data_IF_372265078810
#
_entry.id   IF_372265078810
#
_cell.length_a   1.000
_cell.length_b   1.000
_cell.length_c   1.000
_cell.angle_alpha   90.00
_cell.angle_beta   90.00
_cell.angle_gamma   90.00
#
_symmetry.space_group_name_H-M   'P 1'
#
loop_
_entity.id
_entity.type
_entity.pdbx_description
1 polymer ?
#
# COMPACT_ATOMS: atom_id res chain seq x y z
N UNK A 1 14.45 3.63 2.36
CA UNK A 1 14.73 1.72 2.54
C UNK A 1 13.52 1.05 2.19
N UNK A 2 14.38 -0.30 1.76
CA UNK A 2 13.37 -1.37 1.31
C UNK A 2 13.82 -2.23 -0.08
N UNK A 3 12.79 -2.92 -0.40
CA UNK A 3 13.29 -3.65 -1.80
C UNK A 3 12.29 -3.32 -2.84
N UNK A 4 12.29 -4.00 -3.78
CA UNK A 4 11.55 -3.83 -5.28
C UNK A 4 11.65 -4.84 -5.48
N UNK A 5 10.45 -5.75 -6.22
CA UNK A 5 10.66 -6.98 -6.44
C UNK A 5 9.87 -7.03 -8.08
N UNK A 6 10.27 -8.19 -9.15
CA UNK A 6 9.88 -8.29 -9.90
C UNK A 6 9.56 -9.78 -10.30
N UNK A 7 8.16 -9.74 -10.54
CA UNK A 7 7.89 -11.58 -10.43
C UNK A 7 7.67 -11.67 -11.69
N UNK A 8 6.90 -10.95 -12.33
CA UNK A 8 6.88 -10.79 -14.04
C UNK A 8 8.11 -10.15 -14.90
N UNK A 9 8.76 -11.19 -15.15
CA UNK A 9 10.09 -10.81 -16.03
C UNK A 9 10.14 -9.51 -17.15
N UNK A 10 9.13 -9.93 -17.36
CA UNK A 10 8.35 -9.11 -18.86
C UNK A 10 7.92 -7.47 -18.58
N UNK A 11 7.67 -7.09 -17.19
CA UNK A 11 7.75 -5.97 -16.58
C UNK A 11 9.41 -4.74 -16.74
N UNK A 12 9.11 -3.66 -16.71
CA UNK A 12 10.50 -2.89 -17.00
C UNK A 12 10.51 -2.55 -15.39
N UNK A 13 9.78 -2.12 -14.78
CA UNK A 13 9.38 -1.54 -13.33
C UNK A 13 9.13 -3.14 -12.30
N UNK A 14 8.05 -2.83 -11.64
CA UNK A 14 8.45 -3.41 -10.52
C UNK A 14 6.74 -3.63 -10.39
N UNK A 15 6.45 -5.38 -9.55
CA UNK A 15 5.10 -5.17 -9.19
C UNK A 15 4.81 -5.56 -7.67
N UNK A 16 5.89 -5.69 -6.73
CA UNK A 16 5.80 -5.61 -5.92
C UNK A 16 6.96 -4.96 -5.19
N UNK A 17 6.48 -4.04 -4.10
CA UNK A 17 7.34 -3.48 -3.14
C UNK A 17 7.05 -3.53 -1.75
N UNK A 18 8.29 -3.78 -0.82
CA UNK A 18 8.34 -3.12 1.04
C UNK A 18 9.46 -2.47 0.97
N UNK A 19 8.35 -0.80 0.82
CA UNK A 19 9.37 0.14 1.06
C UNK A 19 9.48 1.16 2.43
N UNK A 20 10.37 1.47 3.32
CA UNK A 20 9.99 2.95 4.20
C UNK A 20 10.54 4.01 3.46
N UNK A 21 10.11 5.20 3.89
CA UNK A 21 10.60 6.22 3.79
C UNK A 21 9.96 6.93 4.48
N UNK A 22 10.86 8.46 4.52
CA UNK A 22 10.24 9.53 5.37
C UNK A 22 9.85 10.78 4.74
N UNK A 23 8.79 11.45 4.89
CA UNK A 23 8.15 12.56 3.78
C UNK A 23 8.54 13.64 4.91
N UNK A 24 8.08 15.09 4.17
CA UNK A 24 8.52 16.07 4.40
C UNK A 24 8.40 16.66 5.72
N UNK A 25 7.42 15.98 6.45
CA UNK A 25 6.46 16.11 8.00
C UNK A 25 7.71 15.12 9.51
N UNK A 26 8.59 14.67 8.54
CA UNK A 26 9.03 13.57 9.53
C UNK A 26 8.68 12.38 9.67
N UNK A 27 7.29 12.43 9.51
CA UNK A 27 6.45 11.23 9.29
C UNK A 27 7.16 10.05 8.64
N UNK A 28 7.27 8.51 9.03
CA UNK A 28 7.77 7.60 8.72
C UNK A 28 6.14 6.77 7.60
N UNK A 29 6.31 6.29 6.32
CA UNK A 29 5.73 5.84 5.55
C UNK A 29 5.83 4.78 5.21
N UNK A 30 5.44 3.00 5.82
CA UNK A 30 5.64 1.63 5.08
C UNK A 30 5.05 1.23 4.21
N UNK A 31 5.08 1.03 2.95
CA UNK A 31 4.23 0.52 1.96
C UNK A 31 4.81 -0.81 1.31
N UNK A 32 3.47 -1.82 1.67
CA UNK A 32 3.43 -3.02 1.21
C UNK A 32 2.83 -3.50 -0.05
N UNK A 33 3.15 -3.30 -0.99
CA UNK A 33 2.16 -3.58 -2.33
C UNK A 33 3.09 -4.74 -3.21
N UNK A 34 1.49 -5.15 -3.51
CA UNK A 34 1.97 -6.34 -4.28
C UNK A 34 0.69 -6.83 -5.84
N UNK A 35 1.27 -7.15 -6.90
CA UNK A 35 0.46 -7.44 -7.60
C UNK A 35 0.49 -8.72 -8.11
N UNK A 36 1.62 -9.85 -7.29
CA UNK A 36 1.50 -11.05 -7.24
C UNK A 36 1.43 -11.87 -6.14
N UNK A 37 0.26 -11.89 -5.96
CA UNK A 37 -0.30 -12.22 -5.40
C UNK A 37 -1.52 -13.20 -5.24
N UNK A 38 -1.99 -14.48 -4.56
CA UNK A 38 -2.99 -15.68 -4.97
C UNK A 38 -4.32 -14.94 -4.76
N UNK A 39 -3.93 -14.07 -3.44
CA UNK A 39 -5.59 -13.63 -3.15
C UNK A 39 -5.62 -12.35 -3.38
N UNK A 40 -7.22 -11.87 -3.60
CA UNK A 40 -6.78 -10.31 -3.58
C UNK A 40 -6.66 -9.69 -2.26
N UNK A 41 -5.73 -8.62 -2.12
CA UNK A 41 -5.75 -8.11 -0.39
C UNK A 41 -5.95 -6.39 -0.98
N UNK A 42 -6.96 -6.54 0.15
CA UNK A 42 -7.78 -5.04 -0.49
C UNK A 42 -6.69 -4.18 0.90
N UNK A 43 -6.66 -2.67 0.06
CA UNK A 43 -5.98 -2.04 0.89
C UNK A 43 -6.46 -1.88 2.34
N UNK A 44 -5.20 -1.65 3.51
CA UNK A 44 -5.25 -1.45 4.59
C UNK A 44 -4.29 -0.39 4.84
N UNK A 45 -5.13 0.32 5.67
CA UNK A 45 -3.88 1.62 6.18
C UNK A 45 -4.32 1.67 8.06
N UNK A 46 -3.04 1.63 8.40
CA UNK A 46 -2.31 2.06 9.71
C UNK A 46 -1.85 3.58 9.65
N UNK A 47 -2.31 4.37 10.55
CA UNK A 47 -1.93 5.62 11.13
C UNK A 47 -1.42 5.57 12.40
N UNK A 48 -0.47 5.54 12.94
CA UNK A 48 -0.04 5.55 14.75
C UNK A 48 0.25 7.37 14.65
N UNK A 49 -0.41 7.29 15.54
CA UNK A 49 -0.32 9.14 16.33
C UNK A 49 -0.30 8.74 17.47
N UNK A 50 0.44 10.30 18.24
CA UNK A 50 0.67 10.47 19.50
C UNK A 50 -0.07 10.10 20.39
N UNK A 51 -1.17 9.91 20.43
CA UNK A 51 -2.47 9.78 21.34
C UNK A 51 -3.20 8.29 20.87
N UNK A 52 -2.64 7.60 20.35
CA UNK A 52 -4.01 6.62 19.53
C UNK A 52 -3.16 6.59 18.14
N UNK A 53 -4.02 5.40 17.49
CA UNK A 53 -3.89 4.70 16.34
C UNK A 53 -5.21 4.67 15.31
N UNK A 54 -5.04 5.04 14.01
CA UNK A 54 -6.26 5.15 13.20
C UNK A 54 -5.85 3.86 12.20
N UNK A 55 -7.31 3.07 12.10
CA UNK A 55 -7.08 1.86 11.38
C UNK A 55 -8.38 2.06 9.87
N UNK A 56 -8.08 2.31 8.91
CA UNK A 56 -8.93 2.11 7.63
C UNK A 56 -8.69 1.08 6.80
N UNK A 57 -9.92 0.31 6.23
CA UNK A 57 -9.70 -0.89 5.64
C UNK A 57 -11.19 -0.74 4.49
N UNK A 58 -11.32 -0.89 3.44
CA UNK A 58 -11.78 -0.86 2.53
C UNK A 58 -13.23 -1.97 2.38
N UNK A 59 -12.67 -2.39 2.98
CA UNK A 59 -13.73 -3.48 3.32
C UNK A 59 -14.92 -3.51 5.15
N UNK A 60 -14.35 -3.05 5.51
CA UNK A 60 -14.25 -3.29 7.12
C UNK A 60 -15.05 -1.86 8.07
N UNK A 61 -14.11 -0.53 6.86
CA UNK A 61 -14.72 0.39 7.34
C UNK A 61 -13.50 0.99 8.31
N UNK A 62 -13.36 2.20 8.89
CA UNK A 62 -12.56 2.97 9.80
C UNK A 62 -12.89 2.65 11.72
N UNK A 63 -11.53 2.61 12.42
CA UNK A 63 -11.86 2.68 13.81
C UNK A 63 -10.66 3.93 14.27
N UNK A 64 -11.16 4.18 15.24
CA UNK A 64 -9.89 5.49 16.01
C UNK A 64 -9.71 4.96 17.51
N UNK A 65 -8.24 4.31 17.73
CA UNK A 65 -8.36 4.20 19.12
C UNK A 65 -7.67 4.89 20.00
N UNK A 66 -8.01 4.45 20.90
CA UNK A 66 -6.51 5.56 21.86
C UNK A 66 -5.70 4.58 22.12
N UNK A 67 -4.74 5.05 23.45
CA UNK A 67 -3.38 4.22 23.52
C UNK A 67 -3.15 3.10 23.89
N UNK A 68 -4.58 2.98 25.03
CA UNK A 68 -4.83 2.10 25.66
C UNK A 68 -5.44 0.86 24.24
N UNK A 69 -5.69 1.19 23.62
CA UNK A 69 -6.44 -0.06 22.34
C UNK A 69 -8.10 0.02 22.94
N UNK A 70 -8.63 1.62 23.27
CA UNK A 70 -9.98 1.49 23.28
C UNK A 70 -10.56 2.26 21.99
N UNK A 71 -11.45 1.51 21.83
CA UNK A 71 -12.26 2.47 20.07
C UNK A 71 -13.33 3.49 20.65
N UNK A 72 -12.80 4.68 20.13
CA UNK A 72 -12.92 5.86 20.55
C UNK A 72 -14.05 6.57 19.43
N UNK A 73 -14.28 6.31 17.97
CA UNK A 73 -14.72 6.53 17.21
C UNK A 73 -14.74 5.27 16.25
N UNK A 74 -15.35 4.94 15.30
CA UNK A 74 -15.38 4.03 13.79
C UNK A 74 -16.68 4.37 12.99
N UNK A 75 -16.56 4.18 11.91
CA UNK A 75 -17.45 4.23 10.66
C UNK A 75 -17.11 3.33 9.42
N UNK A 76 -18.24 3.10 8.07
CA UNK A 76 -17.99 2.06 7.43
C UNK A 76 -17.27 3.19 5.98
N UNK A 77 -16.75 2.51 5.24
CA UNK A 77 -16.33 2.60 4.41
C UNK A 77 -17.64 2.87 3.11
N UNK A 78 -17.72 3.73 2.84
CA UNK A 78 -18.89 3.84 1.58
C UNK A 78 -18.39 3.39 0.30
N UNK A 79 -19.04 2.95 -0.84
CA UNK A 79 -18.32 2.16 -1.79
C UNK A 79 -17.91 3.81 -2.68
N UNK A 80 -16.82 4.44 -3.37
CA UNK A 80 -16.95 5.54 -3.74
C UNK A 80 -16.95 5.79 -4.98
N UNK A 81 -17.41 4.74 -5.67
CA UNK A 81 -17.29 5.21 -7.19
C UNK A 81 -18.33 5.75 -7.84
N UNK A 82 -19.66 5.91 -7.49
CA UNK A 82 -20.46 6.68 -7.86
C UNK A 82 -20.23 8.05 -7.63
N UNK A 83 -19.89 7.87 -6.37
CA UNK A 83 -19.99 9.31 -5.19
C UNK A 83 -18.63 10.22 -5.75
N UNK A 84 -17.62 9.64 -6.46
CA UNK A 84 -16.93 9.89 -6.81
C UNK A 84 -16.97 11.07 -8.40
N UNK A 85 -17.58 10.89 -9.45
CA UNK A 85 -18.56 11.53 -10.67
C UNK A 85 -19.33 12.22 -9.86
N UNK A 86 -19.70 11.98 -8.81
CA UNK A 86 -21.03 13.31 -8.43
C UNK A 86 -20.03 14.47 -7.17
N UNK A 87 -19.45 13.67 -6.82
CA UNK A 87 -18.16 14.86 -6.19
C UNK A 87 -17.19 15.76 -7.24
N UNK A 88 -16.91 14.93 -8.38
CA UNK A 88 -16.51 15.57 -9.63
C UNK A 88 -17.39 17.23 -10.11
N UNK A 89 -19.08 16.39 -10.23
CA UNK A 89 -19.76 17.56 -10.43
C UNK A 89 -20.10 18.92 -9.84
N UNK A 90 -20.40 18.11 -8.17
CA UNK A 90 -19.98 18.99 -7.52
C UNK A 90 -19.03 20.43 -6.81
N UNK A 91 -18.46 19.99 -7.19
CA UNK A 91 -16.49 20.51 -7.51
C UNK A 91 -16.84 21.58 -8.51
N UNK A 92 -17.34 20.92 -9.78
CA UNK A 92 -17.69 21.70 -10.89
C UNK A 92 -18.71 22.87 -10.49
N UNK A 93 -19.47 22.66 -9.85
CA UNK A 93 -20.93 23.54 -9.71
C UNK A 93 -20.55 24.70 -8.37
N UNK A 94 -19.28 24.29 -8.33
CA UNK A 94 -18.59 25.41 -6.99
C UNK A 94 -18.84 25.29 -5.31
N UNK A 95 -19.48 23.86 -4.68
CA UNK A 95 -19.12 23.16 -3.60
C UNK A 95 -17.21 22.91 -3.42
N UNK A 96 -17.24 22.97 -2.26
CA UNK A 96 -16.56 22.42 -1.64
C UNK A 96 -16.61 20.80 -1.78
N UNK A 97 -15.11 19.84 -2.34
CA UNK A 97 -15.21 18.32 -2.32
C UNK A 97 -14.02 18.07 -2.54
N UNK A 98 -13.62 17.49 -1.38
CA UNK A 98 -11.99 16.69 -1.52
C UNK A 98 -11.91 15.67 -2.56
N UNK A 99 -11.05 15.82 -3.55
CA UNK A 99 -10.74 15.65 -4.51
C UNK A 99 -9.59 15.23 -5.40
N UNK A 100 -8.90 13.85 -5.79
CA UNK A 100 -8.18 13.49 -5.95
C UNK A 100 -7.32 14.52 -6.79
N UNK A 101 -6.60 16.04 -6.92
CA UNK A 101 -5.77 16.80 -7.63
C UNK A 101 -4.93 16.53 -8.23
N UNK A 102 -4.82 17.59 -8.89
CA UNK A 102 -3.41 17.14 -10.54
C UNK A 102 -2.18 17.66 -8.95
N UNK A 103 -2.25 18.46 -8.34
CA UNK A 103 -0.85 18.69 -7.50
C UNK A 103 -0.82 17.19 -6.35
N UNK A 104 -2.06 16.68 -6.02
CA UNK A 104 -1.85 15.53 -4.90
C UNK A 104 -1.56 13.97 -5.99
N UNK A 105 -1.84 13.88 -6.94
CA UNK A 105 -1.96 12.77 -8.13
C UNK A 105 -0.22 13.30 -8.70
N UNK A 106 0.47 14.25 -8.30
CA UNK A 106 1.88 14.69 -8.95
C UNK A 106 2.58 14.23 -7.81
N UNK A 107 2.60 14.15 -6.40
CA UNK A 107 3.07 14.13 -5.34
C UNK A 107 2.84 12.11 -5.50
N UNK A 108 2.50 11.71 -5.47
CA UNK A 108 2.07 10.20 -5.75
C UNK A 108 3.00 9.93 -7.14
N UNK A 109 3.49 10.11 -8.20
CA UNK A 109 4.07 9.88 -9.39
C UNK A 109 5.44 10.35 -9.05
N UNK A 110 5.65 11.57 -8.21
CA UNK A 110 7.14 11.99 -7.57
C UNK A 110 7.46 10.48 -6.74
N UNK A 111 7.19 10.28 -6.10
CA UNK A 111 7.09 8.85 -4.97
C UNK A 111 7.75 7.92 -6.03
N UNK A 112 6.52 7.16 -6.72
CA UNK A 112 6.92 6.29 -7.34
C UNK A 112 8.32 6.53 -8.53
N UNK A 113 8.23 7.37 -9.03
CA UNK A 113 9.67 7.91 -9.92
C UNK A 113 10.65 7.65 -8.87
N UNK A 114 11.08 8.03 -7.59
CA UNK A 114 12.00 8.38 -6.72
C UNK A 114 12.71 7.12 -6.31
N UNK A 115 11.22 6.19 -6.43
CA UNK A 115 11.35 4.81 -5.72
C UNK A 115 12.42 3.91 -6.92
N UNK A 116 11.62 4.00 -7.77
CA UNK A 116 12.65 3.85 -9.06
C UNK A 116 14.12 4.24 -9.37
N UNK A 117 14.42 5.36 -9.21
CA UNK A 117 15.46 6.22 -9.25
C UNK A 117 16.51 5.14 -7.60
N UNK A 118 16.51 4.99 -7.27
CA UNK A 118 17.03 4.80 -5.58
C UNK A 118 16.96 3.01 -5.51
N UNK A 119 15.82 2.69 -5.79
CA UNK A 119 15.90 1.30 -5.85
C UNK A 119 15.74 0.23 -6.96
N UNK A 120 17.25 0.02 -7.53
CA UNK A 120 16.83 -1.30 -8.89
C UNK A 120 16.20 -2.24 -7.93
N UNK A 121 14.86 -2.20 -8.93
CA UNK A 121 13.74 -3.83 -9.05
C UNK A 121 14.69 -5.39 -9.13
N UNK A 122 14.80 -6.01 -8.37
CA UNK A 122 15.36 -7.61 -8.22
C UNK A 122 14.15 -8.36 -9.14
N UNK A 123 14.77 -9.05 -9.94
CA UNK A 123 13.87 -10.13 -10.77
C UNK A 123 14.21 -11.62 -9.56
N UNK A 124 12.71 -11.94 -9.11
CA UNK A 124 12.81 -13.14 -8.58
C UNK A 124 13.01 -14.27 -9.46
N UNK A 125 13.79 -15.20 -8.56
CA UNK A 125 13.85 -17.13 -8.89
C UNK A 125 12.67 -17.46 -8.79
N UNK A 126 12.35 -18.70 -10.49
CA UNK A 126 11.08 -19.74 -10.07
C UNK A 126 10.84 -20.06 -9.11
N UNK A 127 12.23 -20.55 -8.39
CA UNK A 127 11.75 -20.76 -6.38
C UNK A 127 10.79 -20.45 -6.03
N UNK A 128 10.94 -18.49 -5.87
CA UNK A 128 10.02 -17.93 -4.95
C UNK A 128 9.01 -17.21 -6.20
N UNK A 129 9.20 -17.11 -7.24
CA UNK A 129 7.49 -16.81 -8.05
C UNK A 129 7.62 -17.92 -9.01
N UNK A 130 5.99 -17.63 -9.43
CA UNK A 130 5.70 -18.93 -10.35
C UNK A 130 4.93 -18.31 -11.12
N UNK A 131 4.53 -18.42 -12.26
CA UNK A 131 3.39 -18.46 -13.20
C UNK A 131 2.23 -19.70 -13.48
N UNK A 132 1.06 -18.89 -12.94
CA UNK A 132 -0.16 -19.85 -13.17
C UNK A 132 -0.24 -20.06 -14.36
N UNK A 133 -1.49 -21.26 -14.95
CA UNK A 133 -1.39 -21.76 -15.87
C UNK A 133 -2.81 -19.94 -16.68
N UNK A 134 -3.10 -19.53 -15.89
CA UNK A 134 -3.99 -18.47 -16.28
C UNK A 134 -2.93 -17.28 -16.96
N UNK A 135 -1.65 -17.31 -16.59
CA UNK A 135 -0.99 -16.28 -16.88
C UNK A 135 -0.25 -15.92 -15.70
N UNK A 136 -1.05 -15.28 -14.29
CA UNK A 136 -0.25 -14.63 -13.66
C UNK A 136 0.72 -15.31 -12.67
N UNK A 137 1.85 -14.54 -11.81
CA UNK A 137 2.43 -14.15 -11.42
C UNK A 137 2.66 -14.47 -9.73
N UNK A 138 2.86 -15.24 -9.20
CA UNK A 138 2.40 -15.35 -6.97
C UNK A 138 3.54 -15.31 -7.04
N UNK A 139 3.69 -14.59 -6.02
CA UNK A 139 5.67 -14.61 -4.94
C UNK A 139 4.67 -15.87 -3.81
N UNK A 140 5.62 -16.50 -3.57
CA UNK A 140 5.33 -17.94 -2.72
C UNK A 140 5.17 -17.26 -0.89
N UNK A 141 4.03 -17.55 -0.35
CA UNK A 141 4.05 -16.80 1.28
C UNK A 141 4.25 -15.19 1.03
N UNK A 142 3.86 -14.68 0.04
CA UNK A 142 3.81 -12.88 0.07
C UNK A 142 2.69 -12.81 1.03
N UNK A 143 0.92 -13.26 1.27
CA UNK A 143 0.46 -12.81 2.46
C UNK A 143 0.54 -12.66 3.60
N UNK A 144 1.25 -13.81 3.78
CA UNK A 144 1.72 -14.24 5.64
C UNK A 144 2.88 -13.27 5.82
N UNK A 145 3.75 -13.16 4.70
CA UNK A 145 4.75 -11.91 5.14
C UNK A 145 4.43 -10.64 5.26
N UNK A 146 3.96 -10.22 4.15
CA UNK A 146 2.75 -8.83 4.59
C UNK A 146 2.52 -8.79 5.54
N UNK A 147 1.46 -9.45 5.77
CA UNK A 147 0.50 -9.39 7.43
C UNK A 147 1.50 -9.36 8.30
N UNK A 148 2.53 -10.21 8.77
CA UNK A 148 3.81 -10.00 9.75
C UNK A 148 4.43 -9.04 9.70
N UNK A 149 4.64 -8.21 8.44
CA UNK A 149 5.22 -6.59 8.30
C UNK A 149 4.16 -5.89 8.98
N UNK A 150 3.17 -6.02 8.21
CA UNK A 150 2.01 -4.89 9.04
C UNK A 150 1.88 -4.81 10.23
N UNK A 151 2.13 -6.33 10.46
CA UNK A 151 1.28 -6.14 12.21
C UNK A 151 2.59 -5.66 13.21
N UNK A 152 3.69 -5.92 13.03
CA UNK A 152 4.76 -5.66 13.21
C UNK A 152 5.83 -4.14 12.69
N UNK A 153 5.11 -3.44 11.83
CA UNK A 153 5.63 -2.79 11.51
C UNK A 153 7.50 -2.83 10.79
N UNK A 154 7.58 -3.77 10.44
CA UNK A 154 8.77 -4.13 9.51
C UNK A 154 8.90 -4.22 7.89
N UNK A 155 9.95 -4.36 7.74
CA UNK A 155 10.45 -4.71 6.35
C UNK A 155 10.57 -6.48 6.15
N UNK A 156 10.10 -7.28 5.10
CA UNK A 156 10.63 -8.62 5.09
C UNK A 156 11.55 -9.06 5.68
N UNK A 157 13.09 -8.41 5.34
CA UNK A 157 14.17 -8.33 5.65
C UNK A 157 14.49 -8.61 7.22
N UNK A 158 13.81 -7.67 7.99
CA UNK A 158 14.01 -7.25 9.27
C UNK A 158 12.80 -8.15 10.09
N UNK A 159 12.33 -9.53 9.44
CA UNK A 159 11.75 -10.25 9.91
C UNK A 159 12.13 -11.73 8.98
N UNK A 160 13.61 -11.23 8.43
CA UNK A 160 14.45 -12.93 8.13
C UNK A 160 13.68 -13.29 6.65
N UNK A 161 13.04 -12.56 6.25
CA UNK A 161 12.28 -12.75 4.70
C UNK A 161 13.44 -12.28 3.74
N UNK A 162 14.07 -13.35 3.24
CA UNK A 162 14.75 -12.41 1.50
C UNK A 162 14.75 -13.00 0.53
N UNK A 163 13.40 -12.63 -0.48
CA UNK A 163 13.62 -12.89 -1.72
C UNK A 163 14.22 -12.62 -2.60
N UNK A 164 15.09 -13.30 -3.49
CA UNK A 164 16.22 -13.08 -4.19
C UNK A 164 16.21 -14.20 -5.76
#
# INVERSE_FOLDING_TARGET
EGALWRARKEIETFDTCAVRFTVSTGSRLTMLLSHATPVNLNPVIRIQCEHGTVFWNVDRGWNICSEDGAVIASGIVQPANDDMFMDVIRRISGEEQFLCSLPIAREHTNCIEMLSEKLQPVELKESVSRRESDGQYLIAGIPEVFDCCFARNRLPEEIGVVWR
#
